data_IF_893834937389
#
_entry.id   IF_893834937389
#
_cell.length_a   1.000
_cell.length_b   1.000
_cell.length_c   1.000
_cell.angle_alpha   90.00
_cell.angle_beta   90.00
_cell.angle_gamma   90.00
#
_symmetry.space_group_name_H-M   'P 1'
#
loop_
_entity.id
_entity.type
_entity.pdbx_description
1 polymer ?
#
# COMPACT_ATOMS: atom_id res chain seq x y z
N UNK A 1 -20.88 -59.61 -45.27
CA UNK A 1 -19.91 -58.70 -45.41
C UNK A 1 -20.70 -57.44 -44.58
N UNK A 2 -20.72 -56.66 -43.44
CA UNK A 2 -21.89 -56.37 -42.29
C UNK A 2 -21.62 -55.00 -43.05
N UNK A 3 -23.36 -54.84 -42.39
CA UNK A 3 -24.07 -53.57 -42.51
C UNK A 3 -23.36 -52.34 -42.38
N UNK A 4 -23.95 -51.38 -42.70
CA UNK A 4 -23.95 -49.88 -42.90
C UNK A 4 -25.00 -49.02 -43.00
N UNK A 5 -26.27 -48.81 -42.40
CA UNK A 5 -27.31 -47.74 -43.20
C UNK A 5 -26.87 -46.36 -42.43
N UNK A 6 -27.05 -45.57 -43.32
CA UNK A 6 -27.68 -43.89 -43.13
C UNK A 6 -25.88 -43.11 -42.48
N UNK A 7 -26.14 -42.30 -43.70
CA UNK A 7 -25.86 -40.95 -43.68
C UNK A 7 -24.25 -39.99 -44.80
N UNK A 8 -25.34 -40.57 -46.04
CA UNK A 8 -24.92 -39.85 -47.19
C UNK A 8 -25.28 -38.83 -47.71
N UNK A 9 -26.70 -38.29 -46.88
CA UNK A 9 -27.50 -37.30 -47.90
C UNK A 9 -27.84 -35.75 -47.29
N UNK A 10 -27.04 -35.76 -46.28
CA UNK A 10 -26.75 -34.67 -45.00
C UNK A 10 -25.64 -33.30 -45.77
N UNK A 11 -24.54 -33.98 -46.31
CA UNK A 11 -23.12 -33.24 -47.09
C UNK A 11 -23.49 -33.30 -48.75
N UNK A 12 -23.44 -32.07 -49.08
CA UNK A 12 -23.32 -31.73 -50.48
C UNK A 12 -24.53 -30.70 -51.02
N UNK A 13 -25.36 -29.98 -50.32
CA UNK A 13 -26.33 -29.04 -51.24
C UNK A 13 -25.56 -27.56 -50.32
N UNK A 14 -24.82 -26.76 -51.65
CA UNK A 14 -24.93 -25.49 -51.89
C UNK A 14 -24.03 -24.54 -50.94
N UNK A 15 -22.94 -24.08 -50.83
CA UNK A 15 -22.28 -23.13 -52.07
C UNK A 15 -22.24 -21.84 -51.46
N UNK A 16 -20.80 -21.74 -51.20
CA UNK A 16 -20.38 -20.17 -51.26
C UNK A 16 -21.32 -19.25 -50.54
N UNK A 17 -20.89 -18.87 -48.87
CA UNK A 17 -20.60 -17.52 -48.52
C UNK A 17 -19.40 -16.90 -47.63
N UNK A 18 -17.95 -16.44 -48.31
CA UNK A 18 -17.47 -15.91 -47.53
C UNK A 18 -16.22 -16.30 -46.96
N UNK A 19 -15.19 -16.48 -47.13
CA UNK A 19 -13.61 -16.97 -47.00
C UNK A 19 -13.73 -15.58 -45.77
N UNK A 20 -14.08 -16.18 -44.58
CA UNK A 20 -13.85 -14.78 -43.43
C UNK A 20 -14.09 -15.45 -42.35
N UNK A 21 -14.32 -17.17 -42.17
CA UNK A 21 -14.09 -17.99 -40.83
C UNK A 21 -13.20 -18.42 -39.87
N UNK A 22 -11.83 -17.89 -40.24
CA UNK A 22 -10.64 -18.98 -39.35
C UNK A 22 -9.88 -17.93 -38.90
N UNK A 23 -9.85 -17.09 -38.72
CA UNK A 23 -9.30 -15.61 -38.43
C UNK A 23 -9.24 -15.33 -37.12
N UNK A 24 -10.55 -15.59 -36.61
CA UNK A 24 -10.96 -14.35 -35.12
C UNK A 24 -11.21 -15.84 -34.02
N UNK A 25 -10.49 -16.78 -33.82
CA UNK A 25 -10.04 -17.71 -32.68
C UNK A 25 -8.90 -17.21 -32.16
N UNK A 26 -8.03 -16.56 -32.36
CA UNK A 26 -6.58 -16.60 -31.48
C UNK A 26 -6.21 -14.84 -30.79
N UNK A 27 -7.41 -14.33 -30.71
CA UNK A 27 -7.27 -13.15 -29.98
C UNK A 27 -7.75 -13.57 -28.26
N UNK A 28 -7.38 -13.47 -27.65
CA UNK A 28 -8.08 -13.66 -26.08
C UNK A 28 -8.09 -14.41 -25.10
N UNK A 29 -6.94 -15.15 -25.24
CA UNK A 29 -6.90 -15.98 -24.01
C UNK A 29 -5.92 -15.16 -23.25
N UNK A 30 -6.45 -14.38 -22.36
CA UNK A 30 -6.13 -13.36 -21.89
C UNK A 30 -5.31 -13.82 -20.89
N UNK A 31 -3.86 -14.66 -20.88
CA UNK A 31 -3.25 -14.73 -19.03
C UNK A 31 -4.31 -14.37 -18.01
N UNK A 32 -4.64 -15.16 -17.64
CA UNK A 32 -4.99 -14.36 -16.00
C UNK A 32 -4.14 -14.04 -14.89
N UNK A 33 -3.74 -12.40 -15.89
CA UNK A 33 -2.69 -11.68 -14.61
C UNK A 33 -2.82 -12.21 -13.20
N UNK A 34 -1.83 -12.90 -12.69
CA UNK A 34 -1.40 -13.07 -11.48
C UNK A 34 -2.16 -11.79 -10.66
N UNK A 35 -3.34 -12.05 -9.59
CA UNK A 35 -3.53 -10.88 -8.48
C UNK A 35 -2.28 -10.02 -8.31
N UNK A 36 -2.67 -8.92 -8.88
CA UNK A 36 -1.15 -8.30 -7.71
C UNK A 36 -0.90 -8.40 -6.30
N UNK A 37 0.32 -8.37 -6.08
CA UNK A 37 0.38 -8.98 -4.27
C UNK A 37 1.19 -7.81 -3.88
N UNK A 38 1.32 -7.60 -2.78
CA UNK A 38 1.88 -6.61 -2.21
C UNK A 38 3.11 -6.41 -2.34
N UNK A 39 4.00 -5.41 -2.10
CA UNK A 39 5.32 -5.49 -2.13
C UNK A 39 5.65 -5.08 -0.63
N UNK A 40 6.58 -5.58 0.20
CA UNK A 40 6.88 -5.23 1.18
C UNK A 40 8.51 -4.69 1.56
N UNK A 41 8.97 -3.99 2.34
CA UNK A 41 9.99 -3.08 2.66
C UNK A 41 10.39 -3.05 3.97
N UNK A 42 11.63 -2.63 4.38
CA UNK A 42 12.40 -2.58 5.43
C UNK A 42 11.50 -3.65 7.12
N UNK A 43 11.21 -5.03 6.84
CA UNK A 43 10.80 -6.05 7.71
C UNK A 43 12.12 -5.86 8.50
N UNK A 44 11.03 -5.81 9.59
CA UNK A 44 11.08 -6.22 11.40
C UNK A 44 11.24 -7.41 11.70
N UNK A 45 12.49 -8.05 11.94
CA UNK A 45 12.26 -9.36 12.41
C UNK A 45 12.78 -9.37 14.48
N UNK A 46 11.77 -10.23 14.95
CA UNK A 46 11.93 -10.69 16.23
C UNK A 46 12.85 -12.31 16.19
N UNK A 47 13.65 -11.96 16.64
CA UNK A 47 14.15 -13.46 17.18
C UNK A 47 13.88 -14.44 16.23
N UNK A 48 14.80 -13.69 15.16
CA UNK A 48 14.54 -14.18 13.20
C UNK A 48 12.96 -14.49 12.41
N UNK A 49 12.06 -14.04 13.39
CA UNK A 49 10.57 -14.36 12.93
C UNK A 49 10.35 -13.12 12.06
N UNK A 50 9.94 -13.07 11.04
CA UNK A 50 9.19 -11.65 10.59
C UNK A 50 8.18 -11.01 11.24
N UNK A 51 7.99 -9.85 12.21
CA UNK A 51 7.37 -9.33 13.05
C UNK A 51 6.38 -8.41 12.41
N UNK A 52 7.10 -6.84 11.51
CA UNK A 52 6.26 -6.10 10.78
C UNK A 52 7.04 -5.92 9.78
N UNK A 53 6.66 -4.85 8.56
CA UNK A 53 7.38 -4.20 7.64
C UNK A 53 7.54 -2.80 7.92
N UNK A 54 8.43 -2.31 7.75
CA UNK A 54 8.36 -0.43 7.81
C UNK A 54 7.34 0.10 6.56
N UNK A 55 7.29 -0.64 5.44
CA UNK A 55 6.64 -0.70 4.48
C UNK A 55 5.78 -1.12 3.98
N UNK A 56 4.53 -1.35 3.36
CA UNK A 56 4.10 -2.43 2.58
C UNK A 56 3.49 -1.18 1.42
N UNK A 57 3.74 -1.91 -0.09
CA UNK A 57 3.03 -1.19 -1.20
C UNK A 57 2.08 -2.22 -1.71
N UNK A 58 0.92 -1.50 -2.40
CA UNK A 58 -0.01 -2.60 -3.08
C UNK A 58 -0.43 -1.51 -4.08
N UNK A 59 -0.97 -1.73 -4.90
CA UNK A 59 -0.81 -1.07 -6.70
C UNK A 59 -0.60 0.18 -6.17
N UNK A 60 -0.91 1.34 -6.63
CA UNK A 60 -0.30 2.97 -6.44
C UNK A 60 -0.25 3.00 -4.90
N UNK A 61 -0.49 2.92 -3.49
CA UNK A 61 -0.20 3.15 -2.09
C UNK A 61 0.44 2.52 -1.59
N UNK A 62 0.57 3.18 -0.71
CA UNK A 62 1.52 3.26 0.36
C UNK A 62 1.44 3.04 1.98
N UNK A 63 1.83 2.34 2.51
CA UNK A 63 1.31 2.35 3.98
C UNK A 63 2.76 2.47 4.86
N UNK A 64 2.70 3.25 5.30
CA UNK A 64 3.91 3.17 6.56
C UNK A 64 3.60 2.90 8.04
N UNK A 65 4.42 1.99 8.59
CA UNK A 65 4.30 1.51 9.95
C UNK A 65 4.71 2.49 11.05
N UNK A 66 3.89 2.56 12.04
CA UNK A 66 3.85 3.41 13.19
C UNK A 66 5.39 3.65 13.07
N UNK A 67 6.44 5.09 13.48
CA UNK A 67 7.14 5.25 13.83
C UNK A 67 7.03 6.32 15.37
N UNK A 68 8.08 5.86 16.05
CA UNK A 68 8.52 6.30 17.65
C UNK A 68 9.76 6.95 17.61
N UNK A 69 9.75 7.81 19.04
CA UNK A 69 11.18 7.96 18.96
C UNK A 69 11.65 6.95 20.41
N UNK A 70 12.83 6.79 20.22
CA UNK A 70 13.47 5.59 21.56
C UNK A 70 14.75 6.40 21.96
N UNK A 71 14.15 7.89 22.42
CA UNK A 71 15.82 8.35 23.08
C UNK A 71 14.66 9.49 24.09
N UNK A 72 15.81 10.16 24.72
CA UNK A 72 15.23 11.20 26.30
C UNK A 72 14.85 12.25 25.18
N UNK A 73 14.23 12.99 25.63
CA UNK A 73 13.49 14.59 24.65
C UNK A 73 12.00 15.00 24.36
N UNK A 74 12.13 16.16 24.64
CA UNK A 74 10.18 16.92 24.78
C UNK A 74 9.96 16.21 23.32
N UNK A 75 8.65 16.74 23.48
CA UNK A 75 7.72 16.07 22.11
C UNK A 75 8.17 16.75 20.87
N UNK A 76 8.79 17.62 20.80
CA UNK A 76 9.15 18.21 19.71
C UNK A 76 10.04 18.08 19.26
N UNK A 77 11.44 17.25 19.70
CA UNK A 77 11.93 16.58 19.45
C UNK A 77 12.05 15.27 19.21
N UNK A 78 11.01 14.57 18.95
CA UNK A 78 10.41 13.34 19.54
C UNK A 78 9.50 13.14 18.13
N UNK A 79 8.67 14.48 17.89
CA UNK A 79 7.75 14.85 16.72
C UNK A 79 8.71 15.01 15.46
N UNK A 80 10.01 15.72 15.74
CA UNK A 80 10.57 15.71 14.65
C UNK A 80 11.67 14.74 14.32
N UNK A 81 11.57 13.97 14.96
CA UNK A 81 12.48 12.60 14.62
C UNK A 81 11.39 11.49 13.79
N UNK A 82 10.44 11.61 14.74
CA UNK A 82 9.05 10.70 13.93
C UNK A 82 9.12 11.53 12.27
N UNK A 83 9.35 12.34 12.37
CA UNK A 83 8.94 12.86 10.79
C UNK A 83 9.73 12.77 9.83
N UNK A 84 11.13 12.67 10.79
CA UNK A 84 11.95 12.84 9.65
C UNK A 84 12.23 10.90 9.12
N UNK A 85 11.82 10.02 10.06
CA UNK A 85 11.94 8.58 10.04
C UNK A 85 11.08 8.13 8.77
N UNK A 86 9.63 9.18 9.10
CA UNK A 86 8.42 8.90 7.94
C UNK A 86 8.62 9.13 6.77
N UNK A 87 9.51 10.42 6.86
CA UNK A 87 10.13 11.08 5.28
C UNK A 87 11.13 9.77 4.80
N UNK A 88 11.84 9.39 5.52
CA UNK A 88 13.01 8.24 5.24
C UNK A 88 12.32 7.47 4.51
N UNK A 89 11.14 6.51 5.14
CA UNK A 89 10.56 5.53 4.68
C UNK A 89 9.62 5.91 3.77
N UNK A 90 9.04 7.23 3.60
CA UNK A 90 8.39 7.03 2.80
C UNK A 90 9.14 7.18 1.12
N UNK A 91 10.58 7.79 1.44
CA UNK A 91 11.56 8.03 0.05
C UNK A 91 12.05 6.50 -0.15
N UNK A 92 12.51 5.55 0.36
CA UNK A 92 12.39 4.02 0.35
C UNK A 92 11.43 3.71 -0.26
N UNK A 93 10.42 3.46 0.05
CA UNK A 93 8.81 3.10 -1.07
C UNK A 93 8.54 4.11 -1.89
N UNK A 94 9.44 4.77 -2.57
CA UNK A 94 9.31 5.50 -3.90
C UNK A 94 8.11 6.40 -3.87
N UNK A 95 7.79 7.29 -2.55
CA UNK A 95 6.90 8.34 -2.51
C UNK A 95 6.85 9.27 -1.91
N UNK A 96 6.61 10.47 -1.12
CA UNK A 96 7.08 11.38 -0.29
C UNK A 96 6.33 11.53 0.25
N UNK A 97 6.66 12.92 1.42
CA UNK A 97 5.63 13.81 2.46
C UNK A 97 4.32 14.40 1.97
N UNK A 98 5.25 15.44 0.58
CA UNK A 98 3.82 15.79 -0.16
C UNK A 98 2.63 14.84 -0.78
N UNK A 99 2.98 13.49 -0.91
CA UNK A 99 2.19 12.29 -1.70
C UNK A 99 1.31 11.86 -0.58
N UNK A 100 1.51 11.64 0.75
CA UNK A 100 0.47 11.52 2.38
C UNK A 100 -0.80 11.98 2.25
N UNK A 101 -1.83 10.56 2.11
CA UNK A 101 -2.92 10.88 1.79
C UNK A 101 -3.82 10.61 3.10
N UNK A 102 -3.14 10.31 4.50
CA UNK A 102 -3.56 9.79 5.90
C UNK A 102 -2.74 10.34 6.95
N UNK A 103 -2.61 10.74 7.99
CA UNK A 103 -2.04 10.04 8.90
C UNK A 103 -2.53 10.22 10.22
N UNK A 104 -2.06 9.12 11.09
CA UNK A 104 -2.45 9.09 12.28
C UNK A 104 -1.39 9.33 13.64
N UNK A 105 -1.73 9.71 14.53
CA UNK A 105 -0.83 10.68 15.80
C UNK A 105 -1.58 10.28 17.10
N UNK A 106 -0.62 9.43 17.90
CA UNK A 106 -1.40 8.95 19.01
C UNK A 106 0.11 9.56 19.86
N UNK A 107 -0.49 10.60 20.84
CA UNK A 107 0.12 10.81 22.12
C UNK A 107 0.55 10.37 23.17
N UNK A 108 1.20 10.49 23.93
CA UNK A 108 1.96 9.56 25.23
C UNK A 108 0.46 10.43 25.99
N UNK A 109 0.33 11.88 26.22
CA UNK A 109 -0.37 12.81 26.45
C UNK A 109 -0.75 13.51 26.16
N UNK A 110 -2.22 14.31 25.84
CA UNK A 110 -3.01 15.07 25.27
C UNK A 110 -2.42 16.13 25.82
N UNK A 111 -1.87 16.57 26.76
CA UNK A 111 -0.95 18.07 27.26
C UNK A 111 -0.09 17.90 26.11
N UNK A 112 1.09 17.59 25.47
CA UNK A 112 1.83 17.61 24.48
C UNK A 112 0.92 17.92 22.84
N UNK A 113 -0.38 17.81 22.64
CA UNK A 113 -0.96 18.51 21.41
C UNK A 113 -0.21 19.97 20.87
N UNK A 114 -0.47 20.98 21.77
CA UNK A 114 -0.17 22.34 21.60
C UNK A 114 1.28 21.96 20.42
N UNK A 115 2.18 21.47 21.41
CA UNK A 115 3.40 21.59 21.09
C UNK A 115 4.30 20.60 20.38
N UNK A 116 3.67 19.30 19.98
CA UNK A 116 3.72 18.57 18.56
C UNK A 116 3.18 18.98 17.54
N UNK A 117 2.37 19.92 17.52
CA UNK A 117 1.59 20.66 16.15
C UNK A 117 2.39 21.75 15.53
N UNK A 118 3.72 22.66 16.71
CA UNK A 118 4.66 23.14 16.41
C UNK A 118 5.78 22.26 15.80
N UNK A 119 6.07 21.42 15.85
CA UNK A 119 7.21 20.43 15.00
C UNK A 119 6.22 20.36 13.87
N UNK A 120 4.92 19.57 13.58
CA UNK A 120 4.29 18.78 12.76
C UNK A 120 3.85 20.00 11.63
N UNK A 121 3.55 21.38 11.98
CA UNK A 121 3.19 22.20 10.84
C UNK A 121 3.82 22.44 10.21
N UNK A 122 3.64 22.27 8.33
CA UNK A 122 4.17 22.68 7.09
C UNK A 122 5.27 21.40 6.45
N UNK A 123 5.46 20.53 7.30
CA UNK A 123 5.51 18.90 7.04
C UNK A 123 5.56 18.20 5.56
N UNK A 124 4.12 18.55 5.52
CA UNK A 124 3.48 18.09 4.48
C UNK A 124 3.70 18.71 2.97
N UNK A 125 3.84 19.84 3.40
CA UNK A 125 3.72 20.80 2.39
C UNK A 125 2.45 21.82 2.10
N UNK A 126 2.16 22.33 0.88
CA UNK A 126 0.58 23.15 0.58
C UNK A 126 0.05 22.08 0.86
N UNK A 127 -0.23 21.26 0.46
CA UNK A 127 -1.72 19.76 0.71
C UNK A 127 -1.29 19.15 1.53
N UNK A 128 -1.93 19.55 2.99
CA UNK A 128 -1.63 18.47 3.98
C UNK A 128 -2.54 17.26 3.88
N UNK A 129 -2.01 15.86 4.27
CA UNK A 129 -2.96 15.08 4.64
C UNK A 129 -3.56 15.23 5.54
N UNK A 130 -5.24 14.44 5.57
CA UNK A 130 -6.30 14.47 6.44
C UNK A 130 -5.94 13.83 7.38
N UNK A 131 -5.93 13.88 8.42
CA UNK A 131 -4.86 13.41 9.85
C UNK A 131 -6.10 13.51 11.33
N UNK A 132 -6.17 11.98 11.68
CA UNK A 132 -6.25 11.88 13.61
C UNK A 132 -5.62 11.86 14.86
N UNK A 133 -5.70 12.31 15.44
CA UNK A 133 -4.70 12.89 16.90
C UNK A 133 -5.63 12.40 17.54
N UNK A 134 -4.81 11.16 18.56
CA UNK A 134 -5.16 10.89 20.14
C UNK A 134 -4.07 10.89 21.29
N UNK A 135 -4.89 10.76 22.37
CA UNK A 135 -3.99 9.95 23.42
C UNK A 135 -3.78 8.82 23.54
N UNK A 136 -3.11 7.67 24.02
CA UNK A 136 -3.24 6.80 24.44
C UNK A 136 -2.86 6.56 25.87
N UNK A 137 -3.63 5.97 26.21
CA UNK A 137 -3.79 5.88 27.93
C UNK A 137 -2.92 4.64 28.68
N UNK A 138 -2.33 3.69 27.72
CA UNK A 138 -0.90 3.28 28.46
C UNK A 138 0.23 3.29 27.57
N UNK A 139 0.16 4.67 27.02
CA UNK A 139 1.33 5.14 26.38
C UNK A 139 1.97 4.92 25.32
N UNK A 140 2.78 5.53 24.73
CA UNK A 140 3.69 4.83 23.07
C UNK A 140 4.59 3.81 23.51
N UNK A 141 5.25 2.86 22.43
CA UNK A 141 6.17 2.03 23.15
C UNK A 141 7.80 2.50 23.10
N UNK A 142 8.43 2.33 24.01
CA UNK A 142 9.84 2.41 23.95
C UNK A 142 10.20 3.72 24.25
N UNK A 143 9.19 4.07 25.14
CA UNK A 143 9.25 5.56 26.12
C UNK A 143 9.03 6.79 24.81
N UNK A 144 8.68 6.65 23.98
CA UNK A 144 7.94 7.71 22.79
C UNK A 144 7.19 8.83 23.56
N UNK A 145 6.55 9.60 23.47
CA UNK A 145 5.79 10.61 23.16
C UNK A 145 4.93 10.95 22.06
N UNK A 146 5.37 10.20 20.81
CA UNK A 146 4.33 9.99 20.29
C UNK A 146 5.12 9.26 19.05
N UNK A 147 3.39 8.72 18.67
CA UNK A 147 3.56 7.87 17.51
C UNK A 147 3.38 8.11 16.09
N UNK A 148 3.42 7.89 14.72
CA UNK A 148 2.92 8.60 13.88
C UNK A 148 2.74 7.33 12.96
N UNK A 149 1.64 7.29 12.09
CA UNK A 149 1.59 6.02 10.86
C UNK A 149 1.57 6.79 9.84
N UNK A 150 1.41 6.11 8.82
CA UNK A 150 0.65 7.18 7.63
C UNK A 150 0.37 6.54 6.33
N UNK A 151 -0.53 6.53 5.32
CA UNK A 151 -0.71 6.18 3.98
C UNK A 151 -0.86 7.22 3.13
N UNK A 152 0.01 6.98 1.76
CA UNK A 152 0.52 7.89 0.87
C UNK A 152 0.41 7.21 -0.15
N UNK A 153 0.69 7.59 -1.11
CA UNK A 153 0.53 6.91 -2.93
C UNK A 153 2.10 7.36 -3.35
N UNK A 154 2.20 6.78 -4.75
CA UNK A 154 2.97 6.59 -5.55
C UNK A 154 3.23 7.36 -7.48
#
# INVERSE_FOLDING_TARGET
MKTERRSILKKLFASVAGVTGLGIASSQAKALEAAPEKEVGNVVNHQDVPLFSGHTKFNNMVFIAGKGAHFEGDIKAHTKHVLDELEKELIAAGSSMKKVLKCSVFLHDLNDYKAMNEAYKGRFGDKPPVRTTVAVYGGVPGNSLVEIDCIAYI
#
